data_IF_071105572723
#
_entry.id   IF_071105572723
#
_cell.length_a   1.000
_cell.length_b   1.000
_cell.length_c   1.000
_cell.angle_alpha   90.00
_cell.angle_beta   90.00
_cell.angle_gamma   90.00
#
_symmetry.space_group_name_H-M   'P 1'
#
loop_
_entity.id
_entity.type
_entity.pdbx_description
1 polymer ?
#
# COMPACT_ATOMS: atom_id res chain seq x y z
N UNK A 1 11.55 -21.17 61.72
CA UNK A 1 12.01 -21.47 60.37
C UNK A 1 11.27 -21.47 59.53
N UNK A 2 10.02 -20.87 59.54
CA UNK A 2 8.76 -21.36 58.64
C UNK A 2 8.45 -19.82 58.04
N UNK A 3 9.06 -18.50 58.68
CA UNK A 3 8.79 -17.18 57.72
C UNK A 3 9.49 -17.15 56.48
N UNK A 4 10.22 -17.83 56.35
CA UNK A 4 11.46 -17.29 55.35
C UNK A 4 11.09 -17.73 53.75
N UNK A 5 10.00 -19.02 53.23
CA UNK A 5 9.50 -19.78 52.77
C UNK A 5 8.14 -19.03 52.08
N UNK A 6 7.73 -18.33 53.19
CA UNK A 6 6.55 -17.81 52.74
C UNK A 6 6.83 -16.28 51.97
N UNK A 7 7.82 -15.18 52.41
CA UNK A 7 8.78 -13.79 51.37
C UNK A 7 8.56 -14.58 50.29
N UNK A 8 9.46 -15.83 49.65
CA UNK A 8 10.08 -15.91 48.91
C UNK A 8 8.88 -16.56 47.39
N UNK A 9 8.08 -17.55 48.20
CA UNK A 9 6.57 -17.66 47.38
C UNK A 9 5.98 -15.94 46.55
N UNK A 10 5.91 -15.09 47.75
CA UNK A 10 5.00 -13.78 47.15
C UNK A 10 5.78 -13.06 46.10
N UNK A 11 6.87 -12.71 46.39
CA UNK A 11 7.79 -12.58 45.48
C UNK A 11 7.65 -12.30 43.51
N UNK A 12 7.75 -14.63 43.77
CA UNK A 12 7.60 -15.07 42.48
C UNK A 12 6.40 -15.21 42.31
N UNK A 13 5.20 -14.74 42.59
CA UNK A 13 3.78 -14.20 42.07
C UNK A 13 3.58 -13.21 42.28
N UNK A 14 4.27 -11.90 42.59
CA UNK A 14 3.87 -10.91 41.98
C UNK A 14 5.02 -10.67 40.63
N UNK A 15 5.75 -11.04 40.22
CA UNK A 15 7.19 -10.90 39.14
C UNK A 15 6.19 -11.90 38.22
N UNK A 16 5.39 -13.44 38.67
CA UNK A 16 4.32 -13.57 37.45
C UNK A 16 3.29 -12.75 36.68
N UNK A 17 2.59 -12.02 37.89
CA UNK A 17 1.54 -11.11 37.72
C UNK A 17 2.08 -10.10 36.86
N UNK A 18 3.01 -9.32 36.61
CA UNK A 18 3.91 -8.82 35.78
C UNK A 18 4.41 -9.35 34.51
N UNK A 19 4.58 -10.46 34.30
CA UNK A 19 4.99 -10.78 33.25
C UNK A 19 3.60 -11.35 32.44
N UNK A 20 2.67 -11.95 32.94
CA UNK A 20 0.94 -11.94 32.72
C UNK A 20 0.26 -10.93 32.11
N UNK A 21 0.57 -9.57 32.94
CA UNK A 21 -0.06 -8.01 32.31
C UNK A 21 0.65 -7.74 30.53
N UNK A 22 0.51 -8.80 30.08
CA UNK A 22 0.88 -8.09 28.38
C UNK A 22 -0.03 -7.13 27.96
N UNK A 23 0.22 -5.58 28.75
CA UNK A 23 0.02 -4.65 28.05
C UNK A 23 0.14 -4.86 27.06
N UNK A 24 -1.03 -4.87 25.72
CA UNK A 24 -0.85 -5.12 24.59
C UNK A 24 -0.73 -3.43 23.97
N UNK A 25 1.06 -3.18 23.84
CA UNK A 25 1.02 -1.83 23.85
C UNK A 25 0.82 -2.28 22.08
N UNK A 26 -0.01 -1.31 21.07
CA UNK A 26 -0.09 -0.63 20.12
C UNK A 26 1.87 -0.65 19.29
N UNK A 27 1.83 -1.18 18.79
CA UNK A 27 3.01 -1.28 17.83
C UNK A 27 3.24 -0.52 16.46
N UNK A 28 3.89 0.23 15.92
CA UNK A 28 3.76 0.89 14.73
C UNK A 28 5.29 0.11 13.75
N UNK A 29 4.53 -0.17 12.67
CA UNK A 29 5.43 -1.05 12.12
C UNK A 29 5.59 -0.55 10.35
N UNK A 30 6.73 -0.10 10.03
CA UNK A 30 7.14 0.19 8.71
C UNK A 30 7.08 -0.77 7.88
N UNK A 31 6.15 -1.17 6.66
CA UNK A 31 6.48 -1.77 5.87
C UNK A 31 7.20 -0.94 4.73
N UNK A 32 8.09 -1.72 3.78
CA UNK A 32 8.75 -1.30 2.79
C UNK A 32 8.13 -1.89 2.11
N UNK A 33 7.81 -1.53 0.65
CA UNK A 33 6.73 -2.33 -0.12
C UNK A 33 7.65 -2.35 -1.60
N UNK A 34 7.69 -3.31 -2.14
CA UNK A 34 8.50 -4.19 -3.26
C UNK A 34 7.77 -5.59 -3.42
N UNK A 35 8.19 -5.85 -4.56
CA UNK A 35 7.26 -7.34 -5.47
C UNK A 35 5.72 -6.72 -6.06
N UNK A 36 5.43 -5.90 -5.74
CA UNK A 36 3.77 -4.99 -5.85
C UNK A 36 3.88 -4.51 -7.57
N UNK A 37 2.71 -5.24 -7.78
CA UNK A 37 2.45 -4.72 -9.25
C UNK A 37 1.00 -3.97 -9.45
N UNK A 38 0.20 -3.47 -10.28
CA UNK A 38 -0.55 -2.68 -10.27
C UNK A 38 -1.30 -2.81 -12.05
N UNK A 39 -2.01 -3.52 -12.75
CA UNK A 39 -2.74 -3.34 -13.76
C UNK A 39 -3.83 -2.00 -13.99
N UNK A 40 -3.34 -1.51 -15.22
CA UNK A 40 -3.90 0.32 -15.01
C UNK A 40 -5.23 -0.70 -16.47
N UNK A 41 -6.64 -0.30 -15.73
CA UNK A 41 -7.76 -0.20 -16.64
C UNK A 41 -8.67 0.84 -17.11
N UNK A 42 -9.51 0.77 -17.98
CA UNK A 42 -10.67 2.10 -17.46
C UNK A 42 -11.20 2.31 -18.59
N UNK A 43 -12.02 3.46 -19.07
CA UNK A 43 -12.35 4.22 -20.33
C UNK A 43 -11.95 5.41 -20.33
N UNK A 44 -12.24 5.81 -21.65
CA UNK A 44 -12.12 7.30 -21.56
C UNK A 44 -13.20 7.43 -22.98
N UNK A 45 -13.96 8.50 -22.23
CA UNK A 45 -15.18 9.00 -22.79
C UNK A 45 -14.89 10.61 -23.45
N UNK A 46 -15.21 10.72 -24.53
CA UNK A 46 -14.74 12.13 -25.49
C UNK A 46 -16.35 12.61 -25.77
N UNK A 47 -16.81 13.97 -25.36
CA UNK A 47 -18.05 14.43 -25.23
C UNK A 47 -18.59 14.78 -26.96
N UNK A 48 -19.48 13.69 -27.08
CA UNK A 48 -20.49 13.93 -28.20
C UNK A 48 -19.55 13.17 -29.27
N UNK A 49 -18.72 12.44 -29.16
CA UNK A 49 -18.00 11.33 -30.17
C UNK A 49 -18.42 9.57 -29.22
N UNK A 50 -18.13 9.53 -27.88
CA UNK A 50 -18.56 8.31 -27.11
C UNK A 50 -17.55 7.77 -25.99
N UNK A 51 -17.77 6.47 -25.83
CA UNK A 51 -17.31 6.05 -24.98
C UNK A 51 -16.22 4.76 -25.27
N UNK A 52 -14.72 4.97 -24.65
CA UNK A 52 -13.69 3.90 -25.42
C UNK A 52 -12.89 3.03 -24.56
N UNK A 53 -12.99 1.91 -24.51
CA UNK A 53 -11.95 1.36 -23.67
C UNK A 53 -10.61 1.24 -23.84
N UNK A 54 -9.62 1.72 -22.40
CA UNK A 54 -8.14 1.59 -22.92
C UNK A 54 -7.51 0.47 -23.45
N UNK A 55 -6.52 0.21 -24.24
CA UNK A 55 -5.19 -0.94 -24.86
C UNK A 55 -4.25 -0.30 -24.66
N UNK A 56 -3.38 -1.10 -24.56
CA UNK A 56 -1.82 -1.22 -24.61
C UNK A 56 -1.17 -0.02 -25.94
N UNK A 57 -0.53 0.71 -25.56
CA UNK A 57 0.46 1.29 -26.69
C UNK A 57 1.33 0.20 -26.78
N UNK A 58 2.09 -0.94 -26.27
CA UNK A 58 3.09 -1.88 -26.31
C UNK A 58 2.62 -3.27 -25.51
N UNK A 59 3.18 -4.41 -25.37
CA UNK A 59 2.25 -5.14 -23.99
C UNK A 59 3.55 -4.71 -22.82
N UNK A 60 2.64 -5.08 -22.30
CA UNK A 60 2.45 -4.50 -20.49
C UNK A 60 2.43 -2.82 -20.59
N UNK A 61 2.46 -1.89 -21.39
CA UNK A 61 2.20 -0.74 -21.02
C UNK A 61 1.17 -0.24 -19.96
N UNK A 62 0.37 -1.24 -19.41
CA UNK A 62 -0.36 -1.12 -18.55
C UNK A 62 -0.25 -1.47 -16.96
N UNK A 63 0.92 -2.06 -17.12
CA UNK A 63 0.99 -2.39 -16.15
C UNK A 63 2.72 -1.94 -15.20
N UNK A 64 3.02 -1.51 -14.01
CA UNK A 64 3.98 -1.05 -13.90
C UNK A 64 4.43 -1.88 -12.32
N UNK A 65 5.01 -1.56 -11.71
CA UNK A 65 5.47 -2.04 -10.40
C UNK A 65 5.47 -1.12 -9.28
N UNK A 66 5.74 -1.13 -8.02
CA UNK A 66 5.32 -0.51 -6.72
C UNK A 66 6.56 -0.02 -5.82
N UNK A 67 7.04 0.74 -5.25
CA UNK A 67 8.31 0.74 -3.91
C UNK A 67 7.50 1.60 -3.40
N UNK A 68 8.27 1.61 -1.91
CA UNK A 68 8.15 3.13 -1.04
C UNK A 68 7.48 2.29 0.39
N UNK A 69 6.55 2.63 1.31
CA UNK A 69 5.93 2.43 2.77
C UNK A 69 4.97 2.89 2.76
N UNK A 70 4.44 1.84 3.97
CA UNK A 70 3.17 1.49 4.29
C UNK A 70 3.38 1.64 6.05
N UNK A 71 2.66 2.74 6.62
CA UNK A 71 2.83 2.27 8.65
C UNK A 71 1.38 1.75 8.80
N UNK A 72 1.67 0.90 9.58
CA UNK A 72 0.64 0.14 10.33
C UNK A 72 0.57 0.53 11.52
N UNK A 73 -0.41 0.63 12.38
CA UNK A 73 -0.59 0.25 14.00
C UNK A 73 -0.97 -0.87 14.20
N UNK A 74 -0.45 -2.16 14.72
CA UNK A 74 -1.05 -3.20 15.10
C UNK A 74 -1.45 -3.85 16.79
N UNK A 75 -2.12 -4.24 16.90
CA UNK A 75 -2.46 -4.28 18.76
C UNK A 75 -1.20 -5.32 18.94
N UNK A 76 -0.79 -6.70 18.12
CA UNK A 76 0.09 -7.35 18.86
C UNK A 76 0.76 -7.73 17.48
N UNK A 77 2.40 -7.61 17.56
CA UNK A 77 3.03 -7.82 16.42
C UNK A 77 3.47 -9.19 15.91
N UNK A 78 3.17 -10.43 16.64
CA UNK A 78 2.95 -11.67 16.38
C UNK A 78 1.49 -12.05 15.59
N UNK A 79 0.61 -12.00 16.86
CA UNK A 79 -0.80 -12.10 16.41
C UNK A 79 -1.66 -11.04 16.62
N UNK A 80 -1.76 -10.08 15.39
CA UNK A 80 -2.28 -9.22 15.94
C UNK A 80 -4.17 -9.13 15.93
N UNK A 81 -5.02 -8.97 16.23
CA UNK A 81 -6.05 -8.95 16.02
C UNK A 81 -6.93 -7.66 15.73
N UNK A 82 -6.46 -6.73 15.82
CA UNK A 82 -6.46 -5.16 15.09
C UNK A 82 -5.50 -4.59 14.51
N UNK A 83 -5.43 -3.86 13.31
CA UNK A 83 -4.33 -2.81 12.89
C UNK A 83 -5.65 -1.69 12.84
N UNK A 84 -4.59 -0.75 11.69
CA UNK A 84 -4.89 0.55 11.11
C UNK A 84 -3.89 1.15 10.10
N UNK A 85 -4.40 1.26 9.12
CA UNK A 85 -2.91 1.86 8.12
C UNK A 85 -3.11 3.46 8.33
N UNK A 86 -2.20 3.72 8.89
CA UNK A 86 -1.51 5.24 9.46
C UNK A 86 -1.63 6.27 8.12
N UNK A 87 -0.65 5.80 7.31
CA UNK A 87 -0.22 6.78 6.13
C UNK A 87 0.42 5.60 5.22
N UNK A 88 0.95 6.15 3.84
CA UNK A 88 1.44 5.27 3.15
C UNK A 88 2.00 6.45 2.07
N UNK A 89 3.47 6.04 1.77
CA UNK A 89 3.85 6.64 0.40
C UNK A 89 4.37 5.56 -1.06
N UNK A 90 3.45 5.28 -1.59
CA UNK A 90 3.27 4.19 -2.64
C UNK A 90 3.41 4.75 -4.24
N UNK A 91 4.82 4.63 -4.73
CA UNK A 91 5.26 5.28 -5.25
C UNK A 91 5.36 4.16 -6.76
N UNK A 92 4.73 4.84 -8.07
CA UNK A 92 5.03 3.51 -9.44
C UNK A 92 6.24 3.55 -9.85
N UNK A 93 6.92 2.64 -10.38
CA UNK A 93 7.61 2.78 -11.48
C UNK A 93 7.77 3.59 -12.73
N UNK A 94 8.53 3.57 -13.51
CA UNK A 94 8.58 4.28 -14.84
C UNK A 94 8.76 2.50 -15.13
N UNK A 95 7.72 2.46 -16.09
CA UNK A 95 8.04 0.53 -16.82
C UNK A 95 8.13 1.49 -18.32
N UNK A 96 8.00 2.24 -18.90
CA UNK A 96 8.59 2.48 -20.53
C UNK A 96 8.60 4.02 -20.85
N UNK A 97 8.78 3.67 -21.90
CA UNK A 97 8.74 5.72 -22.61
C UNK A 97 7.36 5.79 -23.40
N UNK A 98 6.61 6.19 -23.36
CA UNK A 98 5.24 5.90 -23.98
C UNK A 98 4.94 7.83 -24.43
N UNK A 99 3.87 7.58 -25.24
CA UNK A 99 3.03 8.59 -26.04
C UNK A 99 1.67 9.39 -24.99
N UNK A 100 1.55 10.57 -25.18
CA UNK A 100 2.46 11.41 -25.63
C UNK A 100 3.29 12.29 -24.64
N UNK A 101 4.41 12.84 -25.35
CA UNK A 101 5.07 13.53 -24.27
C UNK A 101 4.58 14.37 -23.33
N UNK A 102 5.53 14.90 -22.17
CA UNK A 102 4.68 15.58 -21.15
C UNK A 102 3.84 16.75 -21.62
N UNK A 103 3.15 17.19 -20.75
CA UNK A 103 2.02 18.04 -21.27
C UNK A 103 1.10 17.95 -22.39
N UNK A 104 1.32 16.03 -22.49
CA UNK A 104 -0.01 16.18 -23.81
C UNK A 104 0.09 17.00 -25.21
N UNK A 105 1.42 16.77 -25.71
CA UNK A 105 1.69 17.41 -26.79
C UNK A 105 1.75 16.47 -27.84
N UNK A 106 2.59 16.35 -29.46
CA UNK A 106 2.97 15.74 -29.92
C UNK A 106 3.30 14.39 -29.52
N UNK A 107 3.53 13.00 -30.39
CA UNK A 107 3.63 11.78 -29.55
C UNK A 107 4.61 11.24 -29.95
N UNK A 108 5.88 12.44 -30.38
CA UNK A 108 7.09 12.44 -30.54
C UNK A 108 7.95 13.52 -29.96
N UNK A 109 8.98 13.43 -28.96
CA UNK A 109 9.65 11.84 -28.65
C UNK A 109 8.70 11.53 -27.68
N UNK A 110 8.39 10.14 -27.64
CA UNK A 110 8.56 9.20 -26.18
C UNK A 110 9.25 9.41 -25.17
N UNK A 111 8.60 9.26 -23.88
CA UNK A 111 9.12 9.98 -22.66
C UNK A 111 8.75 9.04 -21.70
N UNK A 112 9.25 9.24 -20.63
CA UNK A 112 8.97 8.08 -19.54
C UNK A 112 7.97 8.33 -18.92
N UNK A 113 7.14 6.86 -18.62
CA UNK A 113 5.50 7.12 -18.09
C UNK A 113 5.86 5.92 -16.55
N UNK A 114 4.80 5.73 -15.91
CA UNK A 114 4.34 4.84 -15.34
C UNK A 114 3.32 3.87 -16.27
N UNK A 115 2.55 4.72 -16.50
CA UNK A 115 2.02 3.66 -17.53
C UNK A 115 1.40 4.91 -19.57
N UNK A 116 1.16 3.19 -20.08
CA UNK A 116 0.70 4.35 -21.29
C UNK A 116 -0.06 3.17 -21.84
N UNK A 117 -1.46 4.22 -22.12
CA UNK A 117 -2.61 3.58 -22.47
C UNK A 117 -3.07 4.37 -24.06
N UNK A 118 -3.42 3.21 -24.98
CA UNK A 118 -4.02 3.55 -26.37
C UNK A 118 -5.15 3.55 -26.46
N UNK A 119 -6.52 4.49 -27.34
CA UNK A 119 -7.31 4.96 -27.26
C UNK A 119 -7.76 4.47 -29.43
N UNK A 120 -7.37 3.16 -29.98
CA UNK A 120 -7.25 3.52 -31.30
C UNK A 120 -8.27 3.63 -32.04
N UNK A 121 -9.38 3.78 -31.42
CA UNK A 121 -10.80 4.01 -32.25
C UNK A 121 -10.74 5.53 -32.58
N UNK A 122 -10.24 6.70 -31.93
CA UNK A 122 -10.01 7.90 -31.89
C UNK A 122 -8.20 8.40 -32.46
N UNK A 123 -7.53 7.11 -32.86
CA UNK A 123 -6.30 7.25 -32.66
C UNK A 123 -5.53 8.21 -31.54
N UNK A 124 -6.39 7.73 -30.38
CA UNK A 124 -5.49 8.33 -29.05
C UNK A 124 -4.65 7.63 -28.00
N UNK A 125 -3.89 8.80 -27.73
CA UNK A 125 -2.65 7.81 -26.75
C UNK A 125 -2.44 8.55 -25.48
N UNK A 126 -2.54 7.90 -24.17
CA UNK A 126 -2.12 8.68 -22.99
C UNK A 126 -1.06 8.27 -22.19
N UNK A 127 -0.34 8.81 -21.36
CA UNK A 127 0.47 8.68 -20.51
C UNK A 127 0.19 9.08 -18.70
N UNK A 128 -0.15 8.09 -18.17
CA UNK A 128 0.24 8.59 -16.46
C UNK A 128 1.54 8.65 -16.24
N UNK A 129 2.14 9.60 -15.36
CA UNK A 129 3.99 9.41 -14.76
C UNK A 129 3.46 10.24 -13.27
N UNK A 130 4.74 10.52 -13.15
CA UNK A 130 5.04 10.74 -11.60
C UNK A 130 3.58 10.00 -10.83
N UNK A 131 3.19 9.02 -10.69
CA UNK A 131 2.05 8.12 -10.01
C UNK A 131 2.47 7.73 -9.10
N UNK A 132 1.97 8.64 -7.57
CA UNK A 132 1.97 8.35 -6.28
C UNK A 132 0.59 8.51 -5.80
N UNK A 133 0.77 7.58 -4.18
CA UNK A 133 -0.55 7.25 -3.74
C UNK A 133 0.06 7.16 -2.55
N UNK A 134 -1.30 7.25 -1.19
CA UNK A 134 -1.37 7.29 -0.43
C UNK A 134 -2.24 6.81 0.11
N UNK A 135 -2.43 5.80 1.16
CA UNK A 135 -3.55 4.24 1.34
C UNK A 135 -3.90 4.58 3.35
N UNK A 136 -5.05 4.55 3.57
CA UNK A 136 -5.55 5.25 4.62
C UNK A 136 -6.21 3.93 4.72
N UNK A 137 -6.58 3.45 5.93
CA UNK A 137 -7.80 2.74 6.54
C UNK A 137 -8.21 2.77 7.62
N UNK A 138 -8.80 2.84 8.26
CA UNK A 138 -9.51 2.98 9.97
C UNK A 138 -9.15 1.73 9.93
N UNK A 139 -9.57 1.63 11.91
CA UNK A 139 -8.57 0.59 12.36
C UNK A 139 -10.13 -0.82 11.65
N UNK A 140 -9.07 -2.14 11.52
CA UNK A 140 -10.13 -3.28 11.01
C UNK A 140 -8.94 -4.60 11.70
N UNK A 141 -10.61 -5.24 11.99
CA UNK A 141 -10.27 -6.75 12.51
C UNK A 141 -9.02 -7.50 11.44
N UNK A 142 -8.31 -8.23 12.29
CA UNK A 142 -7.44 -9.26 12.04
C UNK A 142 -7.99 -10.29 12.50
N UNK A 143 -8.47 -11.19 11.38
CA UNK A 143 -8.74 -12.49 11.55
C UNK A 143 -7.51 -13.56 12.03
N UNK A 144 -8.00 -14.85 12.43
CA UNK A 144 -6.97 -16.03 12.85
C UNK A 144 -6.20 -16.11 11.35
N UNK A 145 -5.00 -16.17 11.05
CA UNK A 145 -4.07 -16.32 10.06
C UNK A 145 -4.13 -15.18 9.58
N UNK A 146 -4.32 -13.82 10.21
CA UNK A 146 -3.79 -12.84 9.65
C UNK A 146 -4.76 -11.89 8.80
N UNK A 147 -5.72 -12.48 8.14
CA UNK A 147 -6.40 -11.95 7.36
C UNK A 147 -7.39 -10.71 7.55
N UNK A 148 -7.51 -9.93 6.76
CA UNK A 148 -8.36 -8.59 6.96
C UNK A 148 -8.90 -8.40 5.65
N UNK A 149 -9.90 -7.28 6.12
CA UNK A 149 -10.58 -6.38 5.17
C UNK A 149 -10.34 -5.19 4.31
N UNK A 150 -9.85 -5.71 3.32
CA UNK A 150 -9.84 -3.94 2.50
C UNK A 150 -10.61 -3.33 1.96
N UNK A 151 -11.69 -3.79 1.70
CA UNK A 151 -13.05 -3.13 1.43
C UNK A 151 -12.80 -1.75 2.81
N UNK A 152 -13.00 -0.93 1.64
CA UNK A 152 -13.25 0.38 2.24
C UNK A 152 -12.17 1.23 2.65
N UNK A 153 -10.43 0.39 2.54
CA UNK A 153 -9.09 1.59 2.65
C UNK A 153 -9.71 2.66 1.67
N UNK A 154 -9.10 3.50 2.07
CA UNK A 154 -9.71 4.43 0.85
C UNK A 154 -7.76 4.82 0.11
N UNK A 155 -8.07 4.87 -1.40
CA UNK A 155 -6.53 5.21 -2.13
C UNK A 155 -6.51 6.62 -2.60
N UNK A 156 -5.55 7.48 -2.13
CA UNK A 156 -5.76 8.98 -2.88
C UNK A 156 -4.42 8.81 -3.81
N UNK A 157 -4.35 9.81 -5.09
CA UNK A 157 -3.62 10.26 -5.64
C UNK A 157 -2.90 11.76 -5.07
N UNK A 158 -1.51 11.34 -4.27
CA UNK A 158 -1.19 12.36 -3.65
C UNK A 158 0.07 13.73 -4.86
N UNK A 159 0.53 12.33 -6.00
CA UNK A 159 1.02 13.22 -7.23
C UNK A 159 0.61 12.65 -8.40
N UNK A 160 1.05 13.14 -9.47
CA UNK A 160 0.78 12.26 -11.00
C UNK A 160 0.19 13.29 -11.70
N UNK A 161 0.39 13.00 -13.33
CA UNK A 161 -0.45 13.53 -14.56
C UNK A 161 -0.26 12.48 -14.71
N UNK A 162 -2.01 13.01 -15.93
CA UNK A 162 -2.33 11.92 -17.43
C UNK A 162 -2.42 13.17 -18.40
N UNK A 163 -0.96 12.36 -18.97
CA UNK A 163 -0.89 13.16 -20.70
C UNK A 163 -1.60 12.88 -21.36
N UNK A 164 -2.75 13.38 -22.50
CA UNK A 164 -3.25 12.88 -23.56
C UNK A 164 -3.08 13.38 -24.67
N UNK A 165 -2.91 12.94 -25.66
CA UNK A 165 -2.68 13.04 -27.24
C UNK A 165 -3.74 12.76 -28.50
N UNK A 166 -4.80 13.63 -29.05
CA UNK A 166 -5.34 12.89 -30.36
C UNK A 166 -5.60 13.97 -31.43
N UNK A 167 -5.51 13.89 -32.62
CA UNK A 167 -5.30 14.77 -33.12
C UNK A 167 -6.68 15.65 -33.53
N UNK A 168 -7.65 14.95 -33.01
CA UNK A 168 -9.28 15.69 -32.60
C UNK A 168 -8.86 16.31 -31.09
N UNK A 169 -8.12 16.19 -30.53
CA UNK A 169 -7.89 17.62 -29.26
C UNK A 169 -6.73 18.45 -29.78
N UNK A 170 -6.70 19.40 -28.50
CA UNK A 170 -5.82 20.91 -29.13
C UNK A 170 -4.78 19.82 -27.85
N UNK A 171 -3.80 20.70 -28.75
CA UNK A 171 -2.18 20.43 -27.98
C UNK A 171 -2.34 21.17 -26.19
N UNK A 172 -1.28 19.87 -25.58
CA UNK A 172 -1.43 20.48 -24.04
C UNK A 172 -2.53 19.74 -22.81
N UNK A 173 -3.34 18.47 -23.09
CA UNK A 173 -4.10 17.64 -22.63
C UNK A 173 -2.96 16.76 -21.25
N UNK A 174 -2.69 18.14 -20.36
CA UNK A 174 -2.53 16.92 -19.59
C UNK A 174 -3.03 17.99 -18.34
N UNK A 175 -3.46 16.41 -17.43
CA UNK A 175 -4.20 16.82 -15.90
C UNK A 175 -3.31 16.42 -15.07
N UNK A 176 -3.51 16.69 -13.66
CA UNK A 176 -2.96 16.35 -12.15
C UNK A 176 -4.11 14.99 -11.95
N UNK A 177 -3.36 14.02 -11.91
CA UNK A 177 -3.90 12.72 -10.76
C UNK A 177 -4.46 13.31 -9.48
N UNK A 178 -5.69 13.44 -9.08
CA UNK A 178 -6.30 13.80 -8.00
C UNK A 178 -7.29 12.83 -7.56
N UNK A 179 -7.35 12.65 -6.54
CA UNK A 179 -8.88 12.37 -5.82
C UNK A 179 -8.64 11.21 -5.00
N UNK A 180 -9.55 10.61 -4.35
CA UNK A 180 -9.90 9.41 -3.62
C UNK A 180 -10.86 8.52 -3.84
N UNK A 181 -10.29 7.20 -4.17
CA UNK A 181 -11.46 6.20 -3.63
C UNK A 181 -11.32 4.93 -2.86
N UNK A 182 -12.26 4.48 -2.65
CA UNK A 182 -12.56 3.22 -1.84
C UNK A 182 -11.87 1.82 -2.57
N UNK A 183 -11.27 1.23 -1.64
CA UNK A 183 -10.66 -0.43 -2.64
C UNK A 183 -11.86 -0.99 -1.85
N UNK A 184 -12.20 -1.47 -3.77
CA UNK A 184 -12.93 -2.44 -3.73
C UNK A 184 -12.98 -4.07 -4.25
N UNK A 185 -11.56 -4.78 -3.68
CA UNK A 185 -11.34 -5.68 -4.07
C UNK A 185 -11.77 -6.77 -3.12
N UNK A 186 -12.06 -7.76 -3.58
CA UNK A 186 -13.16 -8.98 -3.20
C UNK A 186 -12.13 -9.95 -2.69
N UNK A 187 -10.40 -9.51 -2.41
CA UNK A 187 -9.36 -10.57 -2.07
C UNK A 187 -9.69 -9.74 -0.81
N UNK A 188 -9.08 -10.70 0.23
CA UNK A 188 -8.83 -10.22 1.88
C UNK A 188 -7.20 -9.75 1.71
N UNK A 189 -6.80 -8.71 2.33
CA UNK A 189 -5.61 -8.32 2.93
C UNK A 189 -4.47 -9.57 3.86
N UNK A 190 -3.56 -9.61 3.76
CA UNK A 190 -2.98 -10.32 4.57
C UNK A 190 -1.60 -9.61 5.36
N UNK A 191 -1.80 -10.33 6.73
CA UNK A 191 -0.74 -10.21 7.51
C UNK A 191 0.05 -11.32 8.14
N UNK A 192 1.17 -11.67 7.92
CA UNK A 192 2.02 -12.65 8.14
C UNK A 192 3.30 -12.30 9.20
N UNK A 193 3.44 -13.06 10.40
CA UNK A 193 4.85 -12.83 11.01
C UNK A 193 5.45 -14.42 11.14
N UNK A 194 6.79 -13.59 11.16
CA UNK A 194 7.54 -14.83 11.67
C UNK A 194 8.79 -14.19 12.36
N UNK A 195 9.92 -14.93 12.98
CA UNK A 195 10.75 -14.64 14.10
C UNK A 195 11.63 -13.17 13.61
N UNK A 196 11.81 -13.26 12.06
CA UNK A 196 12.63 -12.12 11.38
C UNK A 196 12.03 -11.18 10.96
N UNK A 197 11.03 -11.73 10.03
CA UNK A 197 9.90 -10.84 9.08
C UNK A 197 8.43 -10.54 9.28
N UNK A 198 7.80 -9.54 8.88
CA UNK A 198 6.52 -9.24 8.69
C UNK A 198 6.08 -9.48 7.68
N UNK A 199 4.84 -9.71 7.08
CA UNK A 199 5.02 -8.93 5.35
C UNK A 199 3.69 -9.04 5.30
N UNK A 200 2.79 -8.15 4.51
CA UNK A 200 2.18 -7.33 4.58
C UNK A 200 1.58 -7.51 2.89
N UNK A 201 0.23 -7.72 2.75
CA UNK A 201 -0.34 -8.22 1.28
C UNK A 201 -1.90 -7.27 1.84
N UNK A 202 -1.86 -6.33 0.67
CA UNK A 202 -2.91 -5.64 0.20
C UNK A 202 -3.23 -5.33 -1.20
N UNK A 203 -4.69 -6.53 -1.71
CA UNK A 203 -5.08 -6.33 -2.64
C UNK A 203 -5.54 -5.06 -3.06
N UNK A 204 -5.58 -4.53 -4.12
CA UNK A 204 -6.17 -3.41 -4.51
C UNK A 204 -6.78 -3.32 -5.77
N UNK A 205 -8.01 -2.87 -5.67
CA UNK A 205 -8.87 -2.32 -6.29
C UNK A 205 -9.93 -0.80 -6.26
N UNK A 206 -9.38 0.08 -7.04
CA UNK A 206 -10.16 1.34 -7.07
C UNK A 206 -10.00 2.12 -8.26
N UNK A 207 -10.83 2.74 -8.44
CA UNK A 207 -11.34 3.47 -9.76
C UNK A 207 -11.53 4.82 -9.36
N UNK A 208 -10.33 5.77 -10.15
CA UNK A 208 -10.82 7.14 -9.62
C UNK A 208 -11.37 7.98 -11.38
N UNK A 209 -11.97 8.82 -10.96
CA UNK A 209 -12.32 9.60 -12.25
C UNK A 209 -11.34 10.49 -12.85
N UNK A 210 -11.23 11.08 -14.14
CA UNK A 210 -10.41 12.01 -14.88
C UNK A 210 -11.29 12.89 -15.45
N UNK A 211 -10.85 14.19 -15.71
CA UNK A 211 -11.66 15.30 -16.84
C UNK A 211 -10.71 15.89 -17.30
N UNK A 212 -10.36 15.95 -18.39
CA UNK A 212 -9.75 17.06 -19.33
C UNK A 212 -10.52 17.72 -19.86
N UNK A 213 -10.71 19.23 -19.33
CA UNK A 213 -11.06 20.34 -19.69
C UNK A 213 -10.57 20.84 -21.19
N UNK A 214 -11.90 20.93 -22.41
CA UNK A 214 -11.67 20.44 -24.23
C UNK A 214 -12.83 20.96 -24.83
N UNK A 215 -11.82 21.31 -25.77
CA UNK A 215 -12.96 21.15 -26.81
C UNK A 215 -12.70 19.85 -28.01
N UNK A 216 -13.31 18.54 -28.17
CA UNK A 216 -14.22 18.21 -26.94
C UNK A 216 -13.61 17.92 -25.76
N UNK A 217 -14.28 17.87 -24.37
CA UNK A 217 -14.13 17.59 -23.32
C UNK A 217 -13.79 16.08 -23.03
N UNK A 218 -13.27 15.57 -22.65
CA UNK A 218 -12.67 14.29 -22.17
C UNK A 218 -12.53 14.08 -20.60
N UNK A 219 -13.33 12.80 -20.45
CA UNK A 219 -13.70 12.12 -18.85
C UNK A 219 -13.23 10.50 -19.24
N UNK A 220 -13.09 10.04 -17.90
CA UNK A 220 -13.27 8.98 -18.17
C UNK A 220 -13.07 7.84 -16.71
N UNK A 221 -12.29 6.85 -16.57
CA UNK A 221 -11.71 6.44 -15.20
C UNK A 221 -10.65 5.36 -15.19
N UNK A 222 -10.03 5.12 -14.21
CA UNK A 222 -8.75 4.78 -14.15
C UNK A 222 -8.90 3.35 -12.95
N UNK A 223 -9.06 2.61 -13.60
CA UNK A 223 -9.26 1.41 -12.20
C UNK A 223 -8.13 0.52 -12.48
N UNK A 224 -7.12 0.42 -11.02
CA UNK A 224 -5.93 0.25 -10.43
C UNK A 224 -6.47 -1.05 -9.84
N UNK A 225 -5.72 -1.98 -10.22
CA UNK A 225 -6.03 -3.73 -9.91
C UNK A 225 -5.04 -4.31 -9.55
N UNK A 226 -4.31 -4.87 -8.53
CA UNK A 226 -2.87 -5.58 -8.19
C UNK A 226 -3.07 -5.81 -6.50
N UNK A 227 -1.72 -6.05 -6.46
CA UNK A 227 -1.30 -6.07 -4.72
C UNK A 227 -0.09 -5.57 -4.60
N UNK A 228 -0.26 -4.63 -3.70
CA UNK A 228 1.02 -4.37 -2.69
C UNK A 228 0.98 -5.25 -1.55
N UNK A 229 3.02 -5.81 -1.83
CA UNK A 229 3.63 -6.31 -0.96
C UNK A 229 4.54 -5.53 -0.13
N UNK A 230 4.33 -5.37 1.45
CA UNK A 230 5.24 -4.73 2.18
C UNK A 230 5.98 -5.87 3.14
N UNK A 231 7.16 -5.50 3.19
CA UNK A 231 8.32 -6.46 4.15
C UNK A 231 8.53 -5.46 5.30
N UNK A 232 8.58 -5.99 6.68
CA UNK A 232 9.52 -5.41 7.38
C UNK A 232 10.31 -6.25 8.74
N UNK A 233 11.25 -6.17 9.18
CA UNK A 233 12.01 -6.44 9.92
C UNK A 233 11.25 -6.47 11.13
N UNK A 234 11.71 -8.00 11.82
CA UNK A 234 11.10 -7.75 13.11
C UNK A 234 12.03 -6.69 14.73
N UNK A 235 11.57 -6.11 14.85
CA UNK A 235 12.41 -5.08 16.01
C UNK A 235 13.18 -6.13 16.71
N UNK A 236 14.81 -6.42 17.16
CA UNK A 236 15.32 -7.22 17.92
C UNK A 236 14.16 -6.98 19.06
N UNK A 237 14.56 -8.27 20.46
CA UNK A 237 14.02 -7.54 21.49
C UNK A 237 15.09 -6.86 22.46
N UNK A 238 14.76 -5.89 23.02
CA UNK A 238 15.63 -4.92 23.57
C UNK A 238 16.56 -6.03 24.72
N UNK A 239 17.91 -5.37 24.56
CA UNK A 239 18.59 -6.05 25.11
C UNK A 239 18.08 -6.02 26.79
N UNK A 240 17.62 -4.97 27.23
CA UNK A 240 16.54 -4.81 28.58
C UNK A 240 15.84 -5.78 28.71
N UNK A 241 14.77 -6.73 27.88
CA UNK A 241 14.68 -7.91 28.16
C UNK A 241 15.06 -9.41 28.25
N UNK A 242 16.04 -9.20 27.38
CA UNK A 242 17.38 -10.44 27.43
C UNK A 242 17.76 -10.27 28.75
N UNK A 243 18.27 -9.43 29.39
CA UNK A 243 19.34 -9.02 30.40
C UNK A 243 18.28 -9.27 31.92
N UNK A 244 17.14 -9.20 31.85
CA UNK A 244 16.22 -9.44 32.54
C UNK A 244 15.67 -11.33 32.83
N UNK A 245 15.87 -11.19 31.72
CA UNK A 245 15.83 -13.14 32.01
C UNK A 245 17.17 -13.49 32.24
N UNK A 246 18.12 -13.53 31.62
CA UNK A 246 19.35 -14.18 32.19
C UNK A 246 19.57 -13.81 33.99
N UNK A 247 19.03 -12.70 34.29
CA UNK A 247 18.78 -12.15 35.85
C UNK A 247 18.42 -13.18 36.49
N UNK A 248 17.23 -13.50 36.58
CA UNK A 248 16.25 -14.70 36.83
C UNK A 248 17.62 -15.71 36.67
N UNK A 249 17.86 -16.26 35.56
CA UNK A 249 18.45 -17.21 35.30
C UNK A 249 19.29 -17.75 36.56
N UNK A 250 20.22 -16.93 36.68
CA UNK A 250 21.60 -16.71 37.83
C UNK A 250 21.19 -16.74 39.10
N UNK A 251 19.93 -15.51 39.61
CA UNK A 251 19.36 -16.13 40.66
C UNK A 251 19.34 -17.38 41.55
N UNK A 252 18.53 -18.63 40.08
CA UNK A 252 18.38 -19.61 40.30
C UNK A 252 19.49 -20.88 40.92
N UNK A 253 20.81 -20.22 40.04
CA UNK A 253 22.14 -20.90 40.67
C UNK A 253 22.42 -20.78 41.36
N UNK A 254 22.45 -20.32 42.17
CA UNK A 254 23.41 -19.85 43.25
C UNK A 254 22.82 -20.70 44.60
N UNK A 255 21.73 -21.19 44.58
CA UNK A 255 21.38 -22.49 45.84
C UNK A 255 21.62 -24.09 45.46
N UNK A 256 22.82 -23.90 45.39
CA UNK A 256 23.18 -25.70 45.22
C UNK A 256 25.09 -25.77 46.14
#
# INVERSE_FOLDING_TARGET
MRLRTLATTLAVLCGLATFLSNTVEATVVIFSVGDSSLALTGNVDVSGVGSFAMSDQAPGSRETTYTGTITVDVDDLFNPTVMSVLSANVIANVNGNWSPNDGGTAPSPLSPGNYGISVPLIGGTGKARGVVFDLAAASTAVAAGGAFNVSGESFTFTAGNLDVFSTALNDGNSVALTGSAANVSALAGQYTSSPTELLLRVPAQFTIPFTIAGTPTVSGTMTLTGVLNGVASVPEPSTFGLTAMWGLLLVRRRRS
#
